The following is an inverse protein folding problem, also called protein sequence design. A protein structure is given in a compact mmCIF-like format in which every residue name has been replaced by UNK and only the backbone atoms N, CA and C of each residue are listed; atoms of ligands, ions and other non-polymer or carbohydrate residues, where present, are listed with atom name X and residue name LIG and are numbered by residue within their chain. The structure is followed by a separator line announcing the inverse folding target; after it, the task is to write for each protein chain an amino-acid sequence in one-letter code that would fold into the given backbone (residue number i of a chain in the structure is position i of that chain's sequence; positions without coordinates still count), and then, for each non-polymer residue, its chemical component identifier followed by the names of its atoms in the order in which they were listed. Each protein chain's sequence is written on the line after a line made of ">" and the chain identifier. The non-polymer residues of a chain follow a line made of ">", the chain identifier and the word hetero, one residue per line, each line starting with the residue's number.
data_IF_481633166453
#
_entry.id   IF_481633166453
#
_cell.length_a   1.000
_cell.length_b   1.000
_cell.length_c   1.000
_cell.angle_alpha   90.00
_cell.angle_beta   90.00
_cell.angle_gamma   90.00
#
_symmetry.space_group_name_H-M   'P 1'
#
loop_
_entity.id
_entity.type
_entity.pdbx_description
1 polymer ?
#
# COMPACT_ATOMS: atom_id res chain seq x y z
N UNK A 1 -1.35 -34.50 24.25
CA UNK A 1 -0.63 -34.57 22.61
C UNK A 1 -1.50 -34.60 21.78
N UNK A 2 -1.65 -34.43 20.71
CA UNK A 2 -2.10 -34.76 19.38
C UNK A 2 -1.10 -35.43 18.34
N UNK A 3 -2.11 -36.54 17.59
CA UNK A 3 -1.45 -37.29 16.60
C UNK A 3 -1.94 -36.52 15.52
N UNK A 4 -1.17 -36.00 14.34
CA UNK A 4 -1.30 -35.31 13.25
C UNK A 4 -1.02 -36.99 12.36
N UNK A 5 -1.62 -36.93 11.13
CA UNK A 5 -1.57 -37.57 9.76
C UNK A 5 -1.13 -36.79 8.64
N UNK A 6 -0.24 -36.35 7.34
CA UNK A 6 -0.33 -36.25 6.80
C UNK A 6 -0.11 -36.45 5.37
N UNK A 7 -1.57 -35.37 4.74
CA UNK A 7 -2.44 -36.06 3.44
C UNK A 7 -1.43 -35.22 2.29
N UNK A 8 -0.51 -36.04 1.43
CA UNK A 8 0.16 -35.83 0.55
C UNK A 8 1.59 -35.76 0.67
N UNK A 9 2.20 -35.73 -0.28
CA UNK A 9 3.96 -36.12 -0.25
C UNK A 9 4.62 -34.91 -0.76
N UNK A 10 4.39 -33.97 -0.96
CA UNK A 10 4.85 -32.89 -2.21
C UNK A 10 5.55 -31.91 -1.00
N UNK A 11 5.89 -30.65 -1.53
CA UNK A 11 6.87 -29.70 -0.85
C UNK A 11 6.38 -29.23 0.53
N UNK A 12 5.08 -28.67 0.14
CA UNK A 12 4.26 -28.24 1.46
C UNK A 12 4.14 -29.54 2.27
N UNK A 13 4.35 -30.60 2.40
CA UNK A 13 4.39 -31.76 3.62
C UNK A 13 5.42 -31.85 4.25
N UNK A 14 6.41 -31.53 3.05
CA UNK A 14 7.84 -31.77 4.07
C UNK A 14 8.41 -30.29 4.59
N UNK A 15 7.56 -29.60 4.44
CA UNK A 15 7.93 -27.96 5.01
C UNK A 15 6.62 -27.86 5.90
N UNK A 16 5.79 -28.57 6.15
CA UNK A 16 4.71 -28.65 7.51
C UNK A 16 5.11 -29.71 8.71
N UNK A 17 5.93 -30.62 7.77
CA UNK A 17 7.09 -31.42 8.56
C UNK A 17 8.06 -30.71 9.41
N UNK A 18 8.73 -30.08 8.46
CA UNK A 18 9.87 -29.12 9.71
C UNK A 18 9.24 -28.46 10.56
N UNK A 19 8.13 -27.31 9.83
CA UNK A 19 7.76 -26.66 11.33
C UNK A 19 7.47 -27.66 12.41
N UNK A 20 6.47 -28.37 12.42
CA UNK A 20 5.91 -29.41 13.55
C UNK A 20 7.03 -30.02 14.59
N UNK A 21 8.44 -30.41 13.61
CA UNK A 21 9.39 -31.22 14.05
C UNK A 21 10.24 -29.68 15.12
N UNK A 22 10.65 -28.92 14.96
CA UNK A 22 11.15 -27.36 15.28
C UNK A 22 10.34 -26.99 16.09
N UNK A 23 9.23 -27.41 16.47
CA UNK A 23 8.10 -26.36 17.67
C UNK A 23 7.41 -27.45 18.22
N UNK A 24 7.71 -28.27 19.07
CA UNK A 24 7.48 -29.06 20.03
C UNK A 24 6.25 -28.70 20.96
N UNK A 25 6.19 -27.65 21.38
CA UNK A 25 5.44 -26.26 22.23
C UNK A 25 3.82 -26.45 21.78
N UNK A 26 3.66 -27.06 20.26
CA UNK A 26 2.68 -27.10 19.78
C UNK A 26 1.73 -28.87 20.16
N UNK A 27 2.69 -29.68 20.90
CA UNK A 27 2.01 -30.65 21.22
C UNK A 27 1.80 -31.50 20.43
N UNK A 28 1.64 -31.31 18.68
CA UNK A 28 1.61 -32.39 18.05
C UNK A 28 2.36 -33.44 17.72
N UNK A 29 2.62 -34.65 17.36
CA UNK A 29 3.15 -35.72 16.62
C UNK A 29 2.69 -36.04 15.38
N UNK A 30 3.48 -36.08 14.20
CA UNK A 30 3.09 -36.47 13.40
C UNK A 30 3.13 -38.31 13.55
N UNK A 31 2.13 -39.41 12.64
CA UNK A 31 2.29 -40.82 12.70
C UNK A 31 2.64 -41.01 11.60
N UNK A 32 2.09 -40.30 10.41
CA UNK A 32 2.74 -40.72 9.11
C UNK A 32 2.08 -39.79 7.67
N UNK A 33 2.78 -40.09 6.37
CA UNK A 33 1.64 -39.51 5.58
C UNK A 33 0.94 -40.59 4.91
N UNK A 34 0.09 -39.89 4.33
CA UNK A 34 -0.54 -40.12 3.43
C UNK A 34 -0.31 -40.24 1.81
N UNK A 35 -0.13 -40.91 0.57
CA UNK A 35 0.23 -40.72 -0.53
C UNK A 35 -1.10 -41.03 -1.79
N UNK A 36 -1.17 -40.66 -2.91
CA UNK A 36 -1.72 -40.96 -3.85
C UNK A 36 -1.13 -42.14 -4.77
N UNK A 37 0.09 -42.48 -4.27
CA UNK A 37 1.20 -42.86 -5.54
C UNK A 37 0.73 -44.16 -4.64
N UNK A 38 0.60 -45.85 -4.77
CA UNK A 38 0.50 -47.14 -4.17
C UNK A 38 2.51 -47.22 -4.07
N UNK A 39 3.06 -46.39 -4.91
CA UNK A 39 4.81 -46.90 -5.08
C UNK A 39 5.50 -46.16 -3.83
N UNK A 40 4.62 -45.16 -2.99
CA UNK A 40 5.28 -44.53 -2.01
C UNK A 40 4.73 -45.22 -1.22
N UNK A 41 4.31 -46.06 -0.65
CA UNK A 41 3.74 -46.82 0.58
C UNK A 41 4.53 -47.06 0.98
N UNK A 42 5.34 -47.12 2.36
CA UNK A 42 6.84 -47.55 3.35
C UNK A 42 7.80 -46.55 2.73
N UNK A 43 7.94 -45.86 2.02
CA UNK A 43 8.88 -44.76 1.57
C UNK A 43 9.61 -44.32 2.97
N UNK A 44 10.24 -43.44 3.87
CA UNK A 44 10.58 -42.41 4.44
C UNK A 44 10.85 -41.25 4.44
N UNK A 45 10.06 -40.47 4.45
CA UNK A 45 9.87 -38.59 4.49
C UNK A 45 10.30 -37.87 5.66
N UNK A 46 11.33 -37.57 5.40
CA UNK A 46 12.11 -36.84 7.12
C UNK A 46 11.37 -37.36 8.23
N UNK A 47 11.72 -39.07 8.41
CA UNK A 47 11.89 -39.66 9.35
C UNK A 47 10.66 -40.21 9.77
N UNK A 48 9.66 -40.18 8.92
CA UNK A 48 7.93 -40.65 8.96
C UNK A 48 7.83 -42.00 7.41
N UNK A 49 6.94 -42.78 8.15
CA UNK A 49 6.52 -43.24 7.20
C UNK A 49 5.21 -42.84 5.98
N UNK A 50 5.00 -43.07 4.77
CA UNK A 50 4.04 -43.28 4.19
C UNK A 50 3.14 -44.42 4.42
N UNK A 51 2.23 -44.45 5.10
CA UNK A 51 1.63 -45.32 5.98
C UNK A 51 0.87 -46.00 4.85
N UNK A 52 0.07 -45.32 3.90
CA UNK A 52 -1.06 -46.07 3.09
C UNK A 52 -1.48 -44.99 1.88
N UNK A 53 -2.02 -44.95 1.47
CA UNK A 53 -3.40 -44.61 0.03
C UNK A 53 -4.37 -43.31 0.85
N UNK A 54 -4.74 -42.44 0.23
CA UNK A 54 -5.75 -41.13 0.56
C UNK A 54 -6.83 -42.43 1.00
N UNK A 55 -7.13 -43.32 -0.15
CA UNK A 55 -8.04 -44.10 -0.40
C UNK A 55 -8.06 -44.98 1.00
N UNK A 56 -7.93 -45.10 1.83
CA UNK A 56 -7.95 -45.75 3.12
C UNK A 56 -7.58 -45.46 4.34
N UNK A 57 -7.86 -43.81 4.24
CA UNK A 57 -7.51 -42.67 5.01
C UNK A 57 -8.42 -43.04 6.68
N UNK A 58 -9.76 -43.41 6.14
CA UNK A 58 -10.78 -43.90 7.36
C UNK A 58 -10.16 -44.89 8.18
N UNK A 59 -10.02 -46.07 7.79
CA UNK A 59 -9.23 -47.38 8.36
C UNK A 59 -8.27 -46.90 9.54
N UNK A 60 -6.88 -45.94 8.79
CA UNK A 60 -5.87 -45.55 9.40
C UNK A 60 -6.22 -44.56 10.70
N UNK A 61 -7.32 -43.41 10.66
CA UNK A 61 -8.03 -42.61 11.64
C UNK A 61 -8.49 -43.37 12.72
N UNK A 62 -9.27 -44.28 12.45
CA UNK A 62 -9.42 -45.54 13.40
C UNK A 62 -8.90 -46.39 14.22
N UNK A 63 -7.47 -47.04 13.22
CA UNK A 63 -6.51 -47.92 14.26
C UNK A 63 -5.72 -47.14 14.58
N UNK A 64 -4.98 -45.89 14.25
CA UNK A 64 -4.12 -45.35 14.88
C UNK A 64 -4.40 -44.00 15.80
N UNK A 65 -5.71 -44.15 16.63
CA UNK A 65 -5.94 -42.96 17.18
C UNK A 65 -5.48 -41.42 17.08
N UNK A 66 -6.04 -41.47 15.65
CA UNK A 66 -5.30 -39.86 15.08
C UNK A 66 -6.48 -38.94 15.31
N UNK A 67 -5.86 -37.62 15.63
CA UNK A 67 -6.81 -36.35 16.49
C UNK A 67 -7.01 -35.11 15.33
N UNK A 68 -6.13 -35.54 14.30
CA UNK A 68 -5.91 -34.50 13.81
C UNK A 68 -5.40 -35.07 11.83
N UNK A 69 -6.17 -34.51 10.77
CA UNK A 69 -5.30 -34.71 9.58
C UNK A 69 -5.53 -33.10 8.83
N UNK A 70 -3.76 -33.45 8.50
CA UNK A 70 -3.36 -32.14 7.83
C UNK A 70 -3.60 -32.70 6.50
N UNK A 71 -4.21 -31.55 5.51
CA UNK A 71 -4.06 -32.13 3.67
C UNK A 71 -3.36 -30.54 3.71
N UNK A 72 -2.50 -31.02 2.72
CA UNK A 72 -1.28 -30.61 2.18
C UNK A 72 -1.52 -30.40 0.19
N UNK A 73 -2.93 -30.89 0.00
CA UNK A 73 -2.74 -30.93 -1.72
C UNK A 73 -2.84 -29.72 -2.12
N UNK A 74 -2.34 -29.48 -3.47
CA UNK A 74 -2.47 -28.34 -4.08
C UNK A 74 -4.24 -28.12 -4.28
N UNK A 75 -4.43 -26.62 -4.54
CA UNK A 75 -6.14 -25.70 -4.21
C UNK A 75 -6.35 -26.41 -5.79
N UNK A 76 -5.58 -26.46 -6.87
CA UNK A 76 -6.34 -27.28 -8.22
C UNK A 76 -6.71 -28.15 -8.42
N UNK A 77 -6.89 -29.18 -7.06
CA UNK A 77 -6.87 -30.50 -6.58
C UNK A 77 -8.49 -30.65 -5.94
N UNK A 78 -9.30 -30.06 -6.41
CA UNK A 78 -10.65 -29.54 -5.77
C UNK A 78 -11.81 -31.08 -6.02
N UNK A 79 -11.39 -32.18 -6.84
CA UNK A 79 -12.43 -32.98 -7.00
C UNK A 79 -11.21 -34.32 -6.09
N UNK A 80 -9.95 -33.84 -5.43
CA UNK A 80 -9.54 -34.96 -4.62
C UNK A 80 -9.59 -34.34 -3.34
N UNK A 81 -9.84 -33.00 -2.80
CA UNK A 81 -10.04 -32.84 -1.30
C UNK A 81 -11.59 -33.09 -1.32
N UNK A 82 -12.86 -33.04 -2.20
CA UNK A 82 -13.82 -33.41 -1.60
C UNK A 82 -13.97 -35.33 -1.73
N UNK A 83 -12.88 -35.88 -2.69
CA UNK A 83 -12.94 -37.54 -2.06
C UNK A 83 -12.09 -37.69 -0.64
N UNK A 84 -11.43 -37.22 -0.41
CA UNK A 84 -11.18 -37.07 0.68
C UNK A 84 -11.60 -37.09 2.08
N UNK A 85 -12.03 -35.44 1.93
CA UNK A 85 -13.27 -35.27 2.87
C UNK A 85 -14.86 -36.51 2.58
N UNK A 86 -15.15 -36.87 2.06
CA UNK A 86 -15.91 -38.00 1.73
C UNK A 86 -15.87 -39.02 2.06
N UNK A 87 -14.33 -39.76 2.00
CA UNK A 87 -13.76 -41.11 2.66
C UNK A 87 -13.80 -41.03 4.12
N UNK A 88 -13.02 -39.94 4.90
CA UNK A 88 -13.07 -40.20 5.96
C UNK A 88 -14.27 -39.61 6.68
N UNK A 89 -15.09 -39.30 6.20
CA UNK A 89 -16.47 -39.35 6.26
C UNK A 89 -17.32 -38.86 8.04
N UNK A 90 -17.66 -39.34 8.84
CA UNK A 90 -18.34 -38.54 10.01
C UNK A 90 -17.59 -39.07 11.27
N UNK A 91 -16.47 -39.71 11.08
CA UNK A 91 -15.20 -39.28 12.10
C UNK A 91 -14.92 -38.06 12.65
N UNK A 92 -14.70 -38.10 14.19
CA UNK A 92 -14.91 -36.96 14.99
C UNK A 92 -13.12 -36.43 14.87
N UNK A 93 -12.33 -36.92 14.02
CA UNK A 93 -11.01 -36.05 13.48
C UNK A 93 -10.80 -34.83 12.77
N UNK A 94 -9.91 -33.89 13.70
CA UNK A 94 -10.16 -32.39 13.15
C UNK A 94 -9.21 -32.56 11.71
N UNK A 95 -9.80 -32.02 11.06
CA UNK A 95 -9.18 -31.73 9.24
C UNK A 95 -8.63 -30.60 9.34
N UNK A 96 -7.94 -29.98 8.63
CA UNK A 96 -7.32 -28.89 8.72
C UNK A 96 -6.50 -29.14 7.05
N UNK A 97 -6.67 -27.68 6.06
CA UNK A 97 -6.39 -27.86 4.90
C UNK A 97 -5.23 -27.00 5.03
N UNK A 98 -3.84 -27.41 4.69
CA UNK A 98 -3.17 -25.97 4.71
C UNK A 98 -2.24 -26.05 2.94
N UNK A 99 -3.27 -24.46 2.76
CA UNK A 99 -3.13 -24.31 1.08
C UNK A 99 -1.35 -24.18 1.26
N UNK A 100 -1.10 -24.17 0.26
CA UNK A 100 0.33 -23.65 -0.72
C UNK A 100 0.23 -22.34 -1.17
N UNK A 101 0.04 -21.23 0.08
CA UNK A 101 0.17 -19.63 0.10
C UNK A 101 1.17 -19.04 -0.81
N UNK A 102 2.43 -19.80 -1.32
CA UNK A 102 3.58 -19.00 -1.81
C UNK A 102 3.29 -18.93 -3.44
N UNK A 103 2.48 -19.60 -3.55
CA UNK A 103 2.36 -19.29 -4.82
C UNK A 103 0.99 -17.96 -5.26
N UNK A 104 0.21 -17.95 -4.48
CA UNK A 104 -0.40 -16.91 -4.05
C UNK A 104 0.21 -15.65 -3.34
N UNK A 105 0.97 -16.39 -2.95
CA UNK A 105 2.13 -14.81 -2.30
C UNK A 105 2.51 -13.37 -3.47
N UNK A 106 2.77 -14.95 -4.44
CA UNK A 106 3.15 -13.82 -5.92
C UNK A 106 2.26 -12.90 -6.32
N UNK A 107 0.94 -13.04 -5.97
CA UNK A 107 -0.02 -12.07 -6.12
C UNK A 107 0.13 -11.43 -4.83
N UNK A 108 0.67 -10.16 -5.15
CA UNK A 108 1.03 -9.35 -4.21
C UNK A 108 -0.37 -9.00 -3.32
N UNK A 109 -1.52 -9.83 -2.76
CA UNK A 109 -2.74 -8.83 -2.80
C UNK A 109 -2.95 -9.87 -0.87
N UNK A 110 -4.00 -9.03 -0.36
CA UNK A 110 -4.76 -9.11 0.81
C UNK A 110 -5.33 -10.56 0.83
N UNK A 111 -5.45 -10.96 1.89
CA UNK A 111 -6.64 -11.91 2.44
C UNK A 111 -7.48 -11.27 2.82
N UNK A 112 -8.58 -11.14 2.09
CA UNK A 112 -9.95 -10.78 3.21
C UNK A 112 -11.55 -11.71 2.73
N UNK A 113 -12.40 -10.74 3.44
CA UNK A 113 -13.85 -11.73 3.29
C UNK A 113 -14.75 -11.00 2.77
N UNK A 114 -15.46 -11.27 1.80
CA UNK A 114 -16.79 -10.10 1.51
C UNK A 114 -18.24 -11.10 1.09
N UNK A 115 -18.92 -10.80 2.35
CA UNK A 115 -19.96 -12.16 2.16
C UNK A 115 -19.80 -13.26 2.81
N UNK A 116 -18.74 -13.67 4.04
CA UNK A 116 -18.58 -15.02 3.79
C UNK A 116 -17.81 -16.28 2.75
N UNK A 117 -17.32 -14.89 1.87
CA UNK A 117 -16.16 -15.21 0.78
C UNK A 117 -14.65 -15.01 0.75
N UNK A 118 -13.81 -15.54 0.82
CA UNK A 118 -12.48 -15.67 1.09
C UNK A 118 -12.27 -15.32 -0.16
N UNK A 119 -11.60 -13.86 -0.25
CA UNK A 119 -11.21 -13.00 -1.24
C UNK A 119 -9.84 -12.56 -1.19
N UNK A 120 -9.14 -12.62 -2.41
CA UNK A 120 -7.66 -12.43 -2.59
C UNK A 120 -7.62 -11.08 -3.48
N UNK A 121 -7.49 -9.71 -2.77
CA UNK A 121 -7.00 -8.75 -3.68
C UNK A 121 -5.74 -8.62 -3.88
N UNK A 122 -5.70 -9.30 -5.02
CA UNK A 122 -4.95 -9.27 -6.34
C UNK A 122 -3.71 -7.73 -6.12
N UNK A 123 -4.21 -6.36 -5.82
CA UNK A 123 -3.52 -5.28 -5.65
C UNK A 123 -4.30 -4.56 -4.26
N UNK A 124 -3.83 -4.60 -2.95
CA UNK A 124 -4.36 -3.75 -2.16
C UNK A 124 -3.20 -2.85 -1.63
N UNK A 125 -4.06 -2.02 -1.04
CA UNK A 125 -3.16 -0.75 -0.02
C UNK A 125 -3.49 -0.32 1.35
N UNK A 126 -2.24 -0.98 2.23
CA UNK A 126 -2.23 -1.11 3.60
C UNK A 126 -3.12 -0.01 4.28
N UNK A 127 -3.77 1.05 3.46
CA UNK A 127 -4.55 2.14 3.20
C UNK A 127 -6.26 1.59 3.89
N UNK A 128 -6.42 0.72 4.27
CA UNK A 128 -8.04 0.05 4.64
C UNK A 128 -8.43 0.10 6.03
N UNK A 129 -9.53 0.22 6.32
CA UNK A 129 -10.20 0.63 7.27
C UNK A 129 -9.56 1.30 8.35
N UNK A 130 -9.55 1.00 9.85
CA UNK A 130 -9.09 1.66 10.99
C UNK A 130 -7.89 2.55 10.43
N UNK A 131 -6.78 2.21 9.63
CA UNK A 131 -5.62 2.99 9.10
C UNK A 131 -5.92 3.93 8.24
N UNK A 132 -6.99 4.06 7.71
CA UNK A 132 -8.09 5.09 6.87
C UNK A 132 -8.60 5.99 7.66
N UNK A 133 -9.13 6.20 8.68
CA UNK A 133 -9.45 6.77 9.85
C UNK A 133 -8.34 7.25 10.66
N UNK A 134 -7.65 6.63 11.48
CA UNK A 134 -5.95 7.37 11.81
C UNK A 134 -5.69 8.15 11.09
N UNK A 135 -4.82 7.88 9.75
CA UNK A 135 -4.64 9.03 8.74
C UNK A 135 -5.07 9.93 8.89
N UNK A 136 -6.75 9.98 8.39
CA UNK A 136 -7.66 10.92 8.50
C UNK A 136 -7.53 12.11 10.00
N UNK A 137 -7.81 11.19 11.23
CA UNK A 137 -7.24 12.40 12.43
C UNK A 137 -6.63 12.94 12.52
N UNK A 138 -5.14 12.32 12.27
CA UNK A 138 -3.85 12.67 12.03
C UNK A 138 -3.63 14.13 11.49
N UNK A 139 -4.54 13.86 10.04
CA UNK A 139 -4.12 15.07 9.23
C UNK A 139 -5.23 16.16 9.65
N UNK A 140 -6.07 16.33 10.05
CA UNK A 140 -6.79 17.10 10.65
C UNK A 140 -6.68 17.76 11.73
N UNK A 141 -6.11 16.90 12.89
CA UNK A 141 -5.42 17.36 13.98
C UNK A 141 -4.11 18.74 14.06
N UNK A 142 -3.32 18.11 12.75
CA UNK A 142 -2.08 18.33 12.67
C UNK A 142 -2.26 19.86 11.76
N UNK A 143 -2.87 19.78 10.73
CA UNK A 143 -3.22 20.91 10.22
C UNK A 143 -4.04 21.57 10.57
N UNK A 144 -5.04 21.64 11.60
CA UNK A 144 -5.86 22.26 12.20
C UNK A 144 -4.43 23.32 13.26
N UNK A 145 -4.05 22.46 13.72
CA UNK A 145 -2.70 23.19 14.78
C UNK A 145 -1.11 24.24 13.93
N UNK A 146 -1.23 23.45 12.59
CA UNK A 146 -0.42 24.08 11.82
C UNK A 146 -0.91 25.34 11.20
N UNK A 147 -2.78 25.45 10.60
CA UNK A 147 -2.90 26.69 10.14
C UNK A 147 -3.30 27.80 11.61
N UNK A 148 -3.34 27.76 12.27
CA UNK A 148 -3.08 28.14 13.89
C UNK A 148 -2.33 29.00 14.00
N UNK A 149 -0.84 27.90 14.01
CA UNK A 149 0.44 28.74 14.30
C UNK A 149 0.74 29.75 13.04
N UNK A 150 0.45 29.37 11.77
CA UNK A 150 0.95 30.05 10.61
C UNK A 150 0.08 31.36 10.57
N UNK A 151 -0.99 31.27 10.98
CA UNK A 151 -2.54 32.50 11.00
C UNK A 151 -1.67 33.85 10.42
N UNK A 152 -0.97 34.06 11.64
CA UNK A 152 -0.52 35.92 11.32
C UNK A 152 0.73 35.74 10.07
N UNK A 153 1.42 34.88 10.17
CA UNK A 153 2.06 34.71 8.84
C UNK A 153 1.79 34.96 7.80
N UNK A 154 0.47 33.94 7.34
CA UNK A 154 -0.58 33.80 6.09
C UNK A 154 -1.11 35.24 5.93
N UNK A 155 -1.57 35.88 7.50
CA UNK A 155 -2.14 37.36 7.10
C UNK A 155 -1.06 38.05 6.07
N UNK A 156 0.08 38.47 7.05
CA UNK A 156 1.41 39.11 6.54
C UNK A 156 1.32 38.77 4.79
N UNK A 157 1.57 37.29 4.55
CA UNK A 157 1.87 37.47 3.31
C UNK A 157 0.56 37.21 1.89
N UNK A 158 -0.66 37.46 2.96
CA UNK A 158 -1.81 37.99 2.07
C UNK A 158 -1.49 39.47 1.55
N UNK A 159 -1.18 40.37 2.39
CA UNK A 159 -0.78 41.58 2.58
C UNK A 159 0.30 42.16 1.40
N UNK A 160 0.93 41.34 1.57
CA UNK A 160 2.17 41.45 0.31
C UNK A 160 2.16 41.07 -0.91
N UNK A 161 1.21 40.17 -0.84
CA UNK A 161 0.58 39.76 -2.67
C UNK A 161 -0.42 40.46 -3.24
N UNK A 162 -0.92 41.22 -1.96
CA UNK A 162 -2.40 42.06 -2.67
C UNK A 162 -1.57 43.22 -2.98
N UNK A 163 -0.75 43.88 -2.44
CA UNK A 163 0.17 45.09 -2.75
C UNK A 163 1.18 44.57 -3.82
N UNK A 164 1.79 43.75 -3.93
CA UNK A 164 2.64 43.23 -5.11
C UNK A 164 2.06 43.40 -6.51
N UNK A 165 0.83 42.95 -6.45
CA UNK A 165 0.45 42.61 -7.66
C UNK A 165 -1.40 42.72 -7.70
N UNK A 166 -1.93 43.80 -8.60
CA UNK A 166 -3.65 43.50 -8.86
C UNK A 166 -4.42 42.16 -8.86
N UNK A 167 -5.02 42.07 -7.98
CA UNK A 167 -6.33 41.01 -8.35
C UNK A 167 -5.59 40.10 -7.03
N UNK A 168 -6.69 38.53 -7.01
CA UNK A 168 -6.80 38.08 -5.78
C UNK A 168 -5.84 37.58 -4.91
N UNK A 169 -5.61 37.25 -3.81
CA UNK A 169 -4.48 36.75 -2.84
C UNK A 169 -3.92 35.26 -3.40
N UNK A 170 -5.33 34.25 -3.37
CA UNK A 170 -5.18 33.08 -3.51
C UNK A 170 -5.28 32.85 -4.86
N UNK A 171 -4.69 31.83 -5.62
CA UNK A 171 -4.69 30.70 -6.56
C UNK A 171 -5.23 29.58 -6.43
N UNK A 172 -6.07 29.38 -7.53
CA UNK A 172 -6.35 27.81 -7.41
C UNK A 172 -6.13 27.32 -8.47
N UNK A 173 -5.50 25.33 -8.81
CA UNK A 173 -5.23 25.08 -9.39
C UNK A 173 -5.86 23.55 -9.87
N UNK A 174 -6.49 23.00 -10.84
CA UNK A 174 -6.76 21.90 -10.95
C UNK A 174 -5.90 20.98 -11.27
N UNK A 175 -6.39 19.75 -10.11
CA UNK A 175 -5.14 18.78 -9.79
C UNK A 175 -5.99 17.64 -9.79
N UNK A 176 -5.35 15.90 -10.44
CA UNK A 176 -6.33 15.02 -9.50
C UNK A 176 -5.47 14.59 -8.94
N UNK A 177 -6.64 14.13 -7.57
CA UNK A 177 -6.39 13.71 -6.52
C UNK A 177 -6.44 12.09 -6.29
N UNK A 178 -7.14 11.29 -5.24
CA UNK A 178 -7.64 10.04 -4.58
C UNK A 178 -8.36 9.73 -5.97
N UNK A 179 -8.11 8.50 -6.77
CA UNK A 179 -8.75 7.76 -7.13
C UNK A 179 -9.46 8.28 -8.77
N UNK A 180 -8.66 9.30 -9.58
CA UNK A 180 -8.76 9.99 -10.22
C UNK A 180 -9.39 11.49 -10.26
N UNK A 181 -9.68 11.52 -9.08
CA UNK A 181 -10.59 12.43 -8.43
C UNK A 181 -10.67 14.27 -8.90
N UNK A 182 -11.03 15.01 -9.47
CA UNK A 182 -10.15 16.50 -9.98
C UNK A 182 -10.48 17.69 -8.49
N UNK A 183 -9.34 17.85 -8.09
CA UNK A 183 -10.13 19.32 -6.87
C UNK A 183 -9.25 20.04 -7.48
N UNK A 184 -9.31 21.26 -6.25
CA UNK A 184 -9.03 22.82 -6.58
C UNK A 184 -7.90 22.87 -5.57
N UNK A 185 -6.39 22.75 -5.78
CA UNK A 185 -5.70 23.07 -5.14
C UNK A 185 -4.97 24.47 -4.86
N UNK A 186 -5.09 24.68 -3.71
CA UNK A 186 -5.11 26.68 -3.43
C UNK A 186 -3.94 26.59 -3.08
N UNK A 187 -3.28 27.83 -3.64
CA UNK A 187 -1.88 28.46 -3.20
C UNK A 187 -1.77 30.04 -3.10
N UNK A 188 -0.89 30.52 -2.61
CA UNK A 188 -0.89 31.80 -2.83
C UNK A 188 -0.30 32.32 -3.89
N UNK A 189 -0.83 33.38 -4.68
CA UNK A 189 -0.50 33.81 -5.98
C UNK A 189 1.00 34.02 -6.01
N UNK A 190 1.52 33.81 -6.92
CA UNK A 190 3.41 34.05 -6.87
C UNK A 190 3.41 34.51 -8.27
N UNK A 191 2.31 34.36 -9.43
CA UNK A 191 2.69 34.69 -10.89
C UNK A 191 1.32 35.73 -10.84
N UNK A 192 1.72 36.47 -11.91
CA UNK A 192 0.91 37.30 -12.26
C UNK A 192 -0.50 36.98 -13.03
N UNK A 193 -1.76 37.84 -13.29
CA UNK A 193 -2.67 36.97 -13.40
C UNK A 193 -3.34 36.49 -14.60
N UNK A 194 -2.35 36.86 -15.85
CA UNK A 194 -2.28 36.12 -17.14
C UNK A 194 -0.86 35.34 -17.23
N UNK A 195 -0.21 34.84 -16.70
CA UNK A 195 0.87 34.18 -16.52
C UNK A 195 0.40 33.15 -17.73
N UNK A 196 -0.25 32.36 -17.57
CA UNK A 196 -0.62 30.98 -18.81
C UNK A 196 -1.09 31.86 -20.07
N UNK A 197 -1.55 33.01 -20.60
CA UNK A 197 -2.94 33.50 -21.48
C UNK A 197 -2.24 32.47 -22.47
N UNK A 198 -0.81 33.48 -22.88
CA UNK A 198 -0.37 33.21 -24.36
C UNK A 198 0.56 31.33 -24.75
N UNK A 199 0.57 30.74 -23.11
CA UNK A 199 1.65 29.31 -23.43
C UNK A 199 0.48 28.27 -23.00
N UNK A 200 -0.20 28.21 -21.99
CA UNK A 200 -0.73 27.81 -21.75
C UNK A 200 -0.60 26.22 -20.22
N UNK A 201 -0.54 25.35 -20.05
CA UNK A 201 0.18 24.40 -19.33
C UNK A 201 1.42 24.17 -19.07
N UNK A 202 2.20 25.15 -18.87
CA UNK A 202 3.79 24.68 -18.69
C UNK A 202 4.44 24.52 -17.38
N UNK A 203 5.47 23.70 -17.44
CA UNK A 203 6.16 23.41 -16.35
C UNK A 203 6.94 24.72 -15.90
N UNK A 204 7.05 25.30 -14.80
CA UNK A 204 7.72 26.66 -14.45
C UNK A 204 9.17 26.45 -14.75
N UNK A 205 9.89 26.91 -15.68
CA UNK A 205 11.49 27.14 -15.40
C UNK A 205 12.44 27.68 -14.84
N UNK A 206 13.45 27.64 -14.47
CA UNK A 206 14.77 28.77 -13.75
C UNK A 206 14.64 30.34 -14.35
N UNK A 207 14.43 31.40 -13.51
CA UNK A 207 14.48 32.43 -14.45
C UNK A 207 12.92 33.06 -14.76
N UNK A 208 11.73 31.93 -14.94
CA UNK A 208 10.67 32.51 -15.59
C UNK A 208 10.34 34.13 -15.26
N UNK A 209 9.82 34.71 -15.88
CA UNK A 209 9.57 36.36 -15.92
C UNK A 209 8.35 36.56 -15.77
N UNK A 210 7.33 35.21 -15.57
CA UNK A 210 5.60 35.93 -14.80
C UNK A 210 5.77 35.86 -13.44
N UNK A 211 6.97 35.58 -12.69
CA UNK A 211 6.98 35.29 -11.49
C UNK A 211 7.02 37.10 -10.15
N UNK A 212 6.33 37.35 -9.81
CA UNK A 212 6.39 38.47 -8.72
C UNK A 212 7.72 38.16 -7.89
N UNK A 213 8.58 39.68 -7.43
CA UNK A 213 9.41 39.42 -6.70
C UNK A 213 9.28 38.76 -5.46
N UNK A 214 8.19 38.86 -4.99
CA UNK A 214 7.37 38.11 -3.49
C UNK A 214 7.23 36.94 -3.87
N UNK A 215 6.49 36.76 -5.10
CA UNK A 215 5.94 35.29 -5.58
C UNK A 215 7.84 34.21 -5.53
N UNK A 216 8.23 35.04 -6.25
CA UNK A 216 9.82 34.46 -6.33
C UNK A 216 10.51 33.59 -4.63
N UNK A 217 10.40 34.60 -3.89
CA UNK A 217 10.36 34.54 -2.49
C UNK A 217 9.48 33.44 -2.05
N UNK A 218 8.54 33.34 -1.85
CA UNK A 218 7.48 32.40 -1.33
C UNK A 218 7.67 30.84 -2.10
N UNK A 219 7.72 31.11 -3.54
CA UNK A 219 8.35 29.52 -3.83
C UNK A 219 9.04 28.96 -3.70
N UNK A 220 10.89 30.23 -3.30
CA UNK A 220 11.72 29.47 -2.92
C UNK A 220 11.43 29.03 -1.17
N UNK A 221 10.36 28.86 -0.38
CA UNK A 221 10.88 28.99 0.95
C UNK A 221 8.97 28.21 1.06
N UNK A 222 8.85 27.59 -0.41
CA UNK A 222 7.22 26.75 -0.16
C UNK A 222 6.26 27.48 0.69
N UNK A 223 6.82 28.80 0.96
CA UNK A 223 5.36 29.23 1.85
C UNK A 223 3.92 29.66 0.67
N UNK A 224 4.39 29.41 -0.71
CA UNK A 224 3.17 29.28 -1.07
C UNK A 224 2.29 28.59 -1.08
N UNK A 225 2.84 27.56 -0.30
CA UNK A 225 1.90 26.12 -0.41
C UNK A 225 1.12 25.92 1.10
N UNK A 226 1.54 26.91 1.67
CA UNK A 226 0.60 27.10 3.08
C UNK A 226 -1.29 27.14 3.12
N UNK A 227 -1.57 27.72 2.32
CA UNK A 227 -3.30 27.54 1.79
C UNK A 227 -3.81 26.21 1.69
N UNK A 228 -2.78 25.01 1.56
CA UNK A 228 -2.83 23.81 1.06
C UNK A 228 -3.49 23.10 2.32
N UNK A 229 -2.92 23.22 3.45
CA UNK A 229 -3.84 23.16 4.39
C UNK A 229 -5.22 23.32 4.45
N UNK A 230 -6.00 24.20 3.83
CA UNK A 230 -7.49 24.12 4.09
C UNK A 230 -7.76 22.87 3.21
N UNK A 231 -7.03 22.46 2.03
CA UNK A 231 -7.52 21.23 0.99
C UNK A 231 -7.49 20.27 1.96
N UNK A 232 -6.38 20.16 2.94
CA UNK A 232 -6.15 18.61 3.70
C UNK A 232 -7.73 18.76 4.88
N UNK A 233 -7.98 19.97 5.22
CA UNK A 233 -8.98 19.87 5.91
C UNK A 233 -9.95 19.38 5.37
N UNK A 234 -10.74 20.16 4.23
CA UNK A 234 -11.69 19.77 3.35
C UNK A 234 -11.72 18.16 3.31
N UNK A 235 -10.56 17.44 2.98
CA UNK A 235 -10.58 16.04 2.69
C UNK A 235 -9.97 15.82 1.29
N UNK A 236 -9.86 17.22 0.58
CA UNK A 236 -8.89 16.59 -0.73
C UNK A 236 -7.43 16.51 -0.75
N UNK A 237 -6.86 16.48 0.21
CA UNK A 237 -5.55 16.50 0.22
C UNK A 237 -5.10 15.71 1.57
N UNK A 238 -3.78 15.23 1.91
CA UNK A 238 -3.59 14.47 3.26
C UNK A 238 -1.77 15.42 3.11
N UNK A 239 -1.65 15.53 4.57
CA UNK A 239 -0.25 16.19 4.65
C UNK A 239 0.84 15.50 3.99
N UNK A 240 0.77 14.59 4.21
CA UNK A 240 2.20 13.48 3.79
C UNK A 240 1.03 12.16 2.39
N UNK A 241 1.24 12.62 1.39
CA UNK A 241 1.26 12.04 0.29
C UNK A 241 1.90 11.75 -1.12
N UNK A 242 1.60 11.15 -2.68
CA UNK A 242 1.98 11.38 -3.18
C UNK A 242 1.85 12.89 -3.90
N UNK A 243 2.77 13.49 -4.16
CA UNK A 243 2.47 15.14 -4.80
C UNK A 243 1.31 15.21 -6.09
N UNK A 244 0.46 16.00 -6.11
CA UNK A 244 -0.97 16.28 -7.02
C UNK A 244 -0.08 16.92 -8.95
N UNK A 245 -0.12 16.07 -9.55
CA UNK A 245 -0.17 16.30 -11.05
C UNK A 245 -1.23 16.86 -11.31
N UNK A 246 -0.91 18.08 -12.75
CA UNK A 246 -2.08 18.53 -13.18
C UNK A 246 -2.82 17.65 -14.71
N UNK A 247 -4.11 17.26 -15.38
CA UNK A 247 -4.67 16.16 -15.70
C UNK A 247 -3.52 16.04 -17.10
N UNK A 248 -3.75 17.75 -17.60
CA UNK A 248 -2.47 17.60 -18.99
C UNK A 248 -1.42 16.70 -19.05
N UNK A 249 -0.48 16.72 -17.83
CA UNK A 249 0.83 15.45 -18.11
C UNK A 249 0.17 14.35 -17.72
N UNK A 250 -0.66 13.62 -16.83
CA UNK A 250 -1.43 12.50 -16.47
C UNK A 250 -1.74 11.97 -17.48
N UNK A 251 -2.34 12.53 -18.58
CA UNK A 251 -3.03 12.03 -19.49
C UNK A 251 -1.61 11.35 -20.99
N UNK A 252 -0.53 12.71 -20.55
CA UNK A 252 0.60 11.97 -21.32
C UNK A 252 1.86 10.85 -20.76
N UNK A 253 1.56 10.48 -19.71
CA UNK A 253 2.96 9.64 -18.57
C UNK A 253 1.74 8.72 -18.15
N UNK A 254 0.65 8.47 -18.45
CA UNK A 254 -0.14 7.36 -18.16
C UNK A 254 0.48 6.15 -19.01
N UNK A 255 0.42 6.49 -20.46
CA UNK A 255 1.07 5.54 -21.13
C UNK A 255 2.30 5.42 -21.38
N UNK A 256 3.06 6.11 -21.23
CA UNK A 256 4.93 5.98 -21.06
C UNK A 256 5.32 5.12 -19.56
N UNK A 257 4.60 5.18 -18.35
CA UNK A 257 5.02 5.02 -17.31
C UNK A 257 4.35 3.62 -16.53
N UNK A 258 5.04 2.21 -16.55
CA UNK A 258 4.22 1.49 -16.36
C UNK A 258 3.80 1.76 -14.52
N UNK A 259 2.64 1.31 -14.10
CA UNK A 259 1.95 1.68 -12.50
C UNK A 259 1.82 2.84 -12.14
N UNK A 260 1.58 4.12 -13.35
CA UNK A 260 1.76 5.55 -13.39
C UNK A 260 0.19 6.06 -12.39
N UNK A 261 -0.71 5.00 -12.71
CA UNK A 261 -1.82 5.54 -12.41
C UNK A 261 -1.96 4.73 -10.82
N UNK A 262 -1.33 4.28 -10.24
CA UNK A 262 -1.31 3.45 -8.95
C UNK A 262 -0.98 4.58 -7.38
N UNK A 263 -0.12 5.50 -7.63
CA UNK A 263 -0.32 6.63 -7.26
C UNK A 263 -1.45 7.44 -6.78
N UNK A 264 -2.48 7.52 -7.31
CA UNK A 264 -3.45 7.58 -7.08
C UNK A 264 -4.28 7.41 -6.59
N UNK A 265 -4.33 5.79 -5.74
CA UNK A 265 -4.80 5.00 -4.53
C UNK A 265 -4.57 5.79 -3.38
N UNK A 266 -3.74 6.87 -3.50
CA UNK A 266 -4.10 7.30 -1.47
C UNK A 266 -4.53 9.11 -2.22
N UNK A 267 -4.70 9.69 -1.47
CA UNK A 267 -5.04 11.40 -1.33
C UNK A 267 -3.28 11.77 -1.37
N UNK A 268 -3.74 12.91 -2.16
CA UNK A 268 -2.45 13.83 -2.95
C UNK A 268 -1.91 14.17 -1.75
N UNK A 269 -0.28 14.32 -1.44
CA UNK A 269 0.34 15.25 -0.43
C UNK A 269 0.70 16.46 -0.74
N UNK A 270 0.70 17.24 0.75
CA UNK A 270 1.64 18.92 0.57
C UNK A 270 2.87 18.69 0.46
N UNK A 271 3.40 17.53 1.23
CA UNK A 271 4.94 16.20 1.46
C UNK A 271 4.27 15.17 0.79
N UNK A 272 6.00 14.11 0.89
CA UNK A 272 5.82 13.13 0.10
C UNK A 272 6.56 13.03 0.37
N UNK A 273 7.20 11.35 0.37
CA UNK A 273 8.79 10.36 0.20
C UNK A 273 9.00 10.81 -1.16
N UNK A 274 8.93 10.89 -2.37
CA UNK A 274 9.25 11.05 -3.57
C UNK A 274 10.52 12.39 -3.22
N UNK A 275 9.14 13.69 -2.86
CA UNK A 275 9.31 14.70 -2.58
C UNK A 275 10.87 15.20 -1.67
N UNK A 276 10.86 14.16 -0.47
CA UNK A 276 11.83 14.35 0.87
C UNK A 276 13.10 13.67 0.44
N UNK A 277 13.30 12.44 -1.13
CA UNK A 277 14.16 12.12 -1.63
C UNK A 277 14.85 12.53 -2.80
N UNK A 278 14.16 14.11 -2.95
CA UNK A 278 15.02 15.26 -4.39
C UNK A 278 13.95 14.55 -5.46
N UNK A 279 13.07 13.92 -5.33
CA UNK A 279 12.79 13.45 -7.12
C UNK A 279 11.61 14.30 -7.29
N UNK A 280 11.95 15.29 -7.47
CA UNK A 280 10.89 16.91 -7.82
C UNK A 280 11.44 17.51 -8.94
N UNK A 281 10.88 18.02 -9.39
CA UNK A 281 10.61 19.60 -10.86
C UNK A 281 11.26 17.96 -12.07
N UNK A 282 12.03 18.56 -12.50
CA UNK A 282 12.66 18.02 -13.61
C UNK A 282 13.48 16.49 -13.46
N UNK A 283 13.14 16.30 -12.61
CA UNK A 283 13.82 15.05 -11.87
C UNK A 283 13.91 13.68 -13.05
N UNK A 284 14.05 12.50 -12.76
CA UNK A 284 13.43 11.61 -13.53
C UNK A 284 11.65 11.00 -12.57
N UNK A 285 10.98 11.07 -13.68
CA UNK A 285 9.68 10.79 -13.30
C UNK A 285 9.59 9.31 -12.47
N UNK A 286 9.96 7.94 -13.55
CA UNK A 286 10.24 6.51 -13.16
C UNK A 286 10.69 6.90 -11.82
N UNK A 287 11.82 7.16 -11.38
CA UNK A 287 12.10 7.47 -9.81
C UNK A 287 11.49 8.15 -9.01
N UNK A 288 10.35 9.52 -9.45
CA UNK A 288 9.42 9.73 -8.45
C UNK A 288 8.39 8.29 -8.67
N UNK A 289 7.85 8.24 -9.14
CA UNK A 289 6.83 7.20 -9.24
C UNK A 289 7.07 5.92 -8.17
N UNK A 290 8.80 5.41 -8.46
CA UNK A 290 8.36 4.41 -7.54
C UNK A 290 8.68 4.76 -6.05
N UNK A 291 9.37 6.06 -5.62
CA UNK A 291 9.23 6.30 -4.43
C UNK A 291 7.69 6.40 -3.69
N UNK A 292 6.63 7.54 -4.66
CA UNK A 292 5.37 7.28 -4.26
C UNK A 292 4.65 5.76 -4.40
N UNK A 293 5.11 4.91 -5.36
CA UNK A 293 4.34 3.49 -4.88
C UNK A 293 4.98 2.81 -3.65
N UNK A 294 6.46 3.26 -3.15
CA UNK A 294 6.71 2.66 -1.94
C UNK A 294 6.28 3.29 -0.84
N UNK A 295 5.75 4.42 -0.81
CA UNK A 295 5.26 5.08 0.05
C UNK A 295 3.64 4.65 0.29
N UNK A 296 3.05 4.24 -0.91
CA UNK A 296 2.22 3.69 -1.17
C UNK A 296 1.85 2.53 -0.19
N UNK A 297 2.78 1.31 -0.48
CA UNK A 297 2.65 -0.14 -0.38
C UNK A 297 3.19 0.08 1.33
N UNK A 298 4.53 1.00 1.56
CA UNK A 298 4.53 0.68 3.19
C UNK A 298 4.15 1.38 4.33
N UNK A 299 2.80 2.35 3.54
CA UNK A 299 2.58 3.31 4.82
C UNK A 299 2.24 3.03 6.02
N UNK A 300 2.42 4.06 7.27
CA UNK A 300 2.70 3.75 8.38
C UNK A 300 2.44 5.06 8.89
N UNK A 301 1.48 5.15 10.12
CA UNK A 301 1.93 6.31 10.92
C UNK A 301 2.86 7.39 11.54
N UNK A 302 4.17 6.04 11.62
CA UNK A 302 5.49 6.12 11.82
C UNK A 302 6.24 7.19 10.64
N UNK A 303 5.97 6.22 9.48
CA UNK A 303 6.61 6.62 8.14
C UNK A 303 5.88 7.95 7.95
N UNK A 304 4.06 8.83 8.59
CA UNK A 304 4.31 9.56 7.83
C UNK A 304 4.60 10.75 9.11
N UNK A 305 5.30 10.77 10.00
CA UNK A 305 5.62 11.29 11.23
C UNK A 305 7.31 11.45 10.72
N UNK A 306 8.15 10.14 10.38
CA UNK A 306 9.51 10.53 9.62
C UNK A 306 9.56 11.44 8.44
N UNK A 307 8.82 11.44 7.64
CA UNK A 307 8.43 12.18 6.66
C UNK A 307 7.85 14.04 6.83
N UNK A 308 7.47 13.46 7.59
CA UNK A 308 7.07 15.22 8.00
C UNK A 308 8.52 15.92 8.95
N UNK A 309 9.23 15.11 9.44
CA UNK A 309 10.06 15.60 10.29
C UNK A 309 11.49 16.20 9.28
N UNK A 310 11.59 14.83 8.15
CA UNK A 310 12.52 15.32 7.25
C UNK A 310 12.26 16.67 6.31
N UNK A 311 10.67 16.91 6.12
CA UNK A 311 10.75 18.05 5.60
C UNK A 311 10.74 19.49 6.38
N UNK A 312 10.62 19.59 7.61
CA UNK A 312 11.10 20.46 7.95
C UNK A 312 12.50 20.84 7.76
N UNK A 313 13.05 20.01 7.73
CA UNK A 313 14.76 20.03 7.62
C UNK A 313 15.39 20.20 6.26
N UNK A 314 14.60 19.38 5.44
CA UNK A 314 14.59 19.35 3.84
C UNK A 314 14.02 20.02 2.96
N UNK A 315 12.79 20.37 3.42
CA UNK A 315 11.91 21.12 2.69
C UNK A 315 11.37 22.40 2.72
N UNK A 316 12.73 22.97 3.54
CA UNK A 316 12.71 24.17 3.45
C UNK A 316 13.48 25.18 3.19
N UNK A 317 14.85 24.25 2.44
CA UNK A 317 15.84 24.87 1.67
C UNK A 317 15.85 24.00 0.70
N UNK A 318 14.64 24.65 -0.79
CA UNK A 318 14.40 24.05 -1.99
C UNK A 318 15.70 24.23 -2.52
N UNK A 319 16.56 23.69 -3.37
CA UNK A 319 17.35 23.67 -4.41
C UNK A 319 17.04 23.65 -6.12
N UNK A 320 15.56 22.92 -5.69
CA UNK A 320 15.19 22.43 -7.23
C UNK A 320 14.01 22.99 -7.45
N UNK A 321 13.58 24.30 -6.73
CA UNK A 321 12.39 24.97 -6.59
C UNK A 321 12.41 25.88 -7.69
N UNK A 322 11.86 25.40 -8.95
CA UNK A 322 11.89 26.67 -10.15
C UNK A 322 10.36 26.96 -10.16
#
# INVERSE_FOLDING_TARGET
>A
MRYALIVGTGNLALDVTDRLHNHPELGIKIRGFLSDNKTQIGNELKGFKVLDTCSNIRSIVMNQKIDMVLITIPLSAHERLKRILDDIGDETVSIMLIPDLIELATLRGGIGEFEGMPIISLRDTPLYGWNLVIKRVTDVVLSIAILLAVSPLMLVISVLVKVSSKGPVFYSQERMGMDGNIFSMLKFRTMETQAEKDTGPVWATKGDSRKTPIGAFLRKTSMDELPQFFNVLKGDMSIVGPRPEREFFIQQFRNKIPKYMLRHKMKAGITGWAQISGWRGNTSLEKRIEYDLYYIENWSLRFDIEIMWLTIWRGLVNKHAY
#
